data_IF_882118180009
#
_entry.id   IF_882118180009
#
_cell.length_a   1.000
_cell.length_b   1.000
_cell.length_c   1.000
_cell.angle_alpha   90.00
_cell.angle_beta   90.00
_cell.angle_gamma   90.00
#
_symmetry.space_group_name_H-M   'P 1'
#
loop_
_entity.id
_entity.type
_entity.pdbx_description
1 polymer ?
#
# COMPACT_ATOMS: atom_id res chain seq x y z
N UNK A 1 17.68 -11.61 38.01
CA UNK A 1 18.59 -11.85 37.10
C UNK A 1 18.47 -12.95 36.51
N UNK A 2 18.87 -14.57 36.62
CA UNK A 2 18.73 -15.33 36.27
C UNK A 2 17.46 -15.74 35.45
N UNK A 3 16.37 -15.34 35.95
CA UNK A 3 14.95 -15.49 35.49
C UNK A 3 15.17 -14.69 34.04
N UNK A 4 15.70 -13.70 34.63
CA UNK A 4 15.45 -12.83 33.00
C UNK A 4 16.24 -13.00 31.96
N UNK A 5 17.72 -13.26 32.37
CA UNK A 5 18.51 -13.92 31.37
C UNK A 5 17.78 -15.49 30.35
N UNK A 6 16.79 -15.92 31.32
CA UNK A 6 16.66 -17.22 30.57
C UNK A 6 15.31 -16.69 29.92
N UNK A 7 14.11 -15.53 29.89
CA UNK A 7 13.23 -15.28 29.22
C UNK A 7 13.49 -14.48 28.08
N UNK A 8 15.17 -13.84 27.97
CA UNK A 8 15.74 -13.41 26.93
C UNK A 8 16.22 -14.36 25.97
N UNK A 9 16.59 -15.40 26.67
CA UNK A 9 17.29 -16.52 25.93
C UNK A 9 16.05 -17.29 25.01
N UNK A 10 15.16 -17.45 25.90
CA UNK A 10 13.88 -17.64 25.13
C UNK A 10 13.03 -17.41 23.94
N UNK A 11 13.34 -15.97 23.62
CA UNK A 11 13.37 -15.13 22.85
C UNK A 11 13.98 -15.60 21.43
N UNK A 12 15.39 -16.11 21.71
CA UNK A 12 16.22 -16.16 20.30
C UNK A 12 15.34 -17.44 19.15
N UNK A 13 14.42 -18.41 19.67
CA UNK A 13 14.08 -18.87 18.91
C UNK A 13 12.82 -19.24 17.89
N UNK A 14 12.42 -17.46 17.79
CA UNK A 14 11.52 -17.10 16.92
C UNK A 14 11.69 -17.42 16.04
N UNK A 15 12.43 -17.93 15.24
CA UNK A 15 12.51 -18.26 13.75
C UNK A 15 11.06 -18.18 13.15
N UNK A 16 10.76 -16.93 12.60
CA UNK A 16 9.54 -16.87 12.01
C UNK A 16 9.54 -17.66 10.83
N UNK A 17 8.23 -18.72 10.94
CA UNK A 17 8.01 -19.89 10.15
C UNK A 17 6.90 -18.94 9.47
N UNK A 18 7.50 -18.59 8.02
CA UNK A 18 6.42 -18.40 7.05
C UNK A 18 5.79 -18.84 6.54
N UNK A 19 4.65 -19.29 6.89
CA UNK A 19 3.70 -20.05 6.08
C UNK A 19 3.79 -20.18 4.52
N UNK A 20 3.60 -21.77 3.71
CA UNK A 20 4.06 -21.53 2.46
C UNK A 20 2.56 -20.90 1.89
N UNK A 21 1.62 -20.68 2.26
CA UNK A 21 0.74 -19.92 1.74
C UNK A 21 0.49 -18.26 1.56
N UNK A 22 2.10 -17.91 2.21
CA UNK A 22 1.57 -16.58 2.30
C UNK A 22 2.62 -15.99 1.26
N UNK A 23 2.95 -16.28 0.43
CA UNK A 23 3.88 -15.56 -0.59
C UNK A 23 2.54 -15.44 -1.87
N UNK A 24 2.20 -16.78 -2.44
CA UNK A 24 1.05 -17.05 -3.07
C UNK A 24 -0.39 -15.73 -2.54
N UNK A 25 -0.61 -16.22 -1.23
CA UNK A 25 -1.46 -14.62 -0.52
C UNK A 25 -0.83 -12.93 -1.31
N UNK A 26 0.22 -12.92 -1.06
CA UNK A 26 0.69 -11.50 -1.16
C UNK A 26 0.36 -11.11 -2.70
N UNK A 27 0.99 -12.31 -3.64
CA UNK A 27 0.90 -12.14 -4.98
C UNK A 27 -0.95 -11.94 -5.83
N UNK A 28 -1.57 -12.69 -5.14
CA UNK A 28 -3.17 -12.85 -5.21
C UNK A 28 -3.48 -11.34 -4.84
N UNK A 29 -2.73 -10.76 -3.68
CA UNK A 29 -3.49 -9.37 -2.78
C UNK A 29 -3.03 -8.12 -4.03
N UNK A 30 -1.90 -8.52 -4.50
CA UNK A 30 -0.89 -7.46 -5.32
C UNK A 30 -1.93 -7.73 -6.47
N UNK A 31 -1.93 -8.16 -7.34
CA UNK A 31 -2.83 -8.32 -8.79
C UNK A 31 -4.32 -8.19 -8.63
N UNK A 32 -4.92 -8.35 -7.63
CA UNK A 32 -6.12 -8.39 -7.31
C UNK A 32 -6.54 -6.58 -6.65
N UNK A 33 -5.46 -6.01 -6.29
CA UNK A 33 -5.19 -4.62 -5.94
C UNK A 33 -4.98 -4.01 -7.01
N UNK A 34 -4.00 -4.23 -7.68
CA UNK A 34 -3.46 -3.41 -9.12
C UNK A 34 -4.33 -3.26 -10.08
N UNK A 35 -5.72 -4.54 -10.44
CA UNK A 35 -6.31 -4.21 -11.00
C UNK A 35 -7.41 -3.28 -10.96
N UNK A 36 -7.99 -3.65 -8.95
CA UNK A 36 -9.08 -2.53 -8.84
C UNK A 36 -8.56 -1.02 -8.77
N UNK A 37 -7.45 -0.75 -8.50
CA UNK A 37 -7.08 0.28 -8.54
C UNK A 37 -6.62 1.21 -9.95
N UNK A 38 -6.54 0.20 -10.86
CA UNK A 38 -6.26 0.40 -11.91
C UNK A 38 -7.66 0.85 -12.47
N UNK A 39 -8.90 -0.10 -12.42
CA UNK A 39 -9.81 0.15 -13.03
C UNK A 39 -11.02 1.57 -12.80
N UNK A 40 -10.62 1.39 -11.08
CA UNK A 40 -10.85 2.41 -10.14
C UNK A 40 -10.19 3.87 -11.05
N UNK A 41 -8.79 4.30 -11.00
CA UNK A 41 -8.41 5.27 -11.92
C UNK A 41 -8.93 5.30 -13.40
N UNK A 42 -9.29 4.22 -14.09
CA UNK A 42 -9.59 4.29 -15.47
C UNK A 42 -11.31 5.07 -15.71
N UNK A 43 -12.22 4.49 -14.64
CA UNK A 43 -13.26 4.84 -14.76
C UNK A 43 -13.79 6.06 -14.02
N UNK A 44 -12.63 6.64 -13.27
CA UNK A 44 -12.72 8.10 -12.64
C UNK A 44 -12.35 9.13 -13.55
N UNK A 45 -11.24 8.98 -14.23
CA UNK A 45 -10.87 9.68 -15.61
C UNK A 45 -12.02 10.12 -16.62
N UNK A 46 -12.30 8.32 -17.13
CA UNK A 46 -13.44 8.84 -18.20
C UNK A 46 -15.03 9.51 -17.45
N UNK A 47 -14.98 9.20 -15.88
CA UNK A 47 -16.48 9.55 -15.97
C UNK A 47 -16.53 11.32 -15.36
N UNK A 48 -14.79 11.70 -15.36
CA UNK A 48 -14.77 12.58 -14.71
C UNK A 48 -15.95 13.82 -15.34
N UNK A 49 -16.02 13.83 -16.58
CA UNK A 49 -16.62 14.76 -17.71
C UNK A 49 -17.98 14.76 -16.84
N UNK A 50 -18.84 13.48 -16.87
CA UNK A 50 -20.25 13.42 -16.17
C UNK A 50 -20.34 13.59 -15.20
N UNK A 51 -19.68 13.08 -13.77
CA UNK A 51 -19.85 13.58 -12.36
C UNK A 51 -19.20 14.79 -11.77
N UNK A 52 -18.51 15.88 -12.28
CA UNK A 52 -17.82 16.95 -11.70
C UNK A 52 -16.27 16.55 -11.69
N UNK A 53 -15.61 17.74 -11.01
CA UNK A 53 -14.39 17.88 -10.64
C UNK A 53 -14.12 17.04 -9.13
N UNK A 54 -15.42 16.41 -8.26
CA UNK A 54 -14.83 15.76 -7.33
C UNK A 54 -14.43 14.52 -7.75
N UNK A 55 -14.77 13.69 -8.99
CA UNK A 55 -14.39 12.59 -9.52
C UNK A 55 -12.62 12.50 -10.20
N UNK A 56 -12.45 13.39 -10.37
CA UNK A 56 -11.18 13.82 -10.60
C UNK A 56 -10.47 13.43 -9.62
N UNK A 57 -10.63 14.16 -8.62
CA UNK A 57 -9.90 14.01 -6.89
C UNK A 57 -9.68 12.13 -6.69
N UNK A 58 -10.67 11.82 -6.80
CA UNK A 58 -11.16 10.44 -6.68
C UNK A 58 -10.16 9.47 -7.54
N UNK A 59 -10.18 9.87 -8.63
CA UNK A 59 -9.28 9.34 -9.64
C UNK A 59 -7.71 9.43 -9.18
N UNK A 60 -7.73 10.38 -8.95
CA UNK A 60 -6.21 10.88 -8.53
C UNK A 60 -5.44 9.77 -7.38
N UNK A 61 -6.64 10.11 -6.40
CA UNK A 61 -6.62 8.87 -4.86
C UNK A 61 -6.21 7.64 -5.78
N UNK A 62 -6.85 6.96 -6.52
CA UNK A 62 -6.98 5.74 -7.47
C UNK A 62 -5.78 5.37 -7.73
N UNK A 63 -4.66 6.38 -8.23
CA UNK A 63 -3.86 6.53 -8.56
C UNK A 63 -2.24 6.99 -8.26
N UNK A 64 -2.74 6.97 -6.89
CA UNK A 64 -1.94 7.33 -5.76
C UNK A 64 -1.73 5.80 -5.20
N UNK A 65 -3.09 5.24 -5.09
CA UNK A 65 -2.95 3.39 -4.63
C UNK A 65 -2.37 3.09 -5.42
N UNK A 66 -2.29 3.17 -6.77
CA UNK A 66 -1.92 2.07 -7.72
C UNK A 66 -0.33 2.16 -7.54
N UNK A 67 0.00 3.39 -6.96
CA UNK A 67 1.68 3.54 -6.98
C UNK A 67 2.39 2.86 -5.93
N UNK A 68 1.44 3.24 -4.87
CA UNK A 68 1.73 2.69 -3.34
C UNK A 68 1.59 1.07 -3.21
N UNK A 69 1.08 0.63 -4.20
CA UNK A 69 1.44 -1.11 -4.64
C UNK A 69 2.06 -1.83 -5.15
N UNK A 70 3.30 -0.72 -5.88
CA UNK A 70 4.40 -0.81 -6.48
C UNK A 70 5.11 -1.62 -4.87
N UNK A 71 4.82 -0.88 -4.10
CA UNK A 71 5.48 -1.27 -2.81
C UNK A 71 5.97 -2.80 -2.58
N UNK A 72 4.77 -3.48 -2.55
CA UNK A 72 4.99 -5.16 -2.97
C UNK A 72 6.24 -5.62 -3.59
N UNK A 73 6.27 -4.84 -4.69
CA UNK A 73 7.55 -5.68 -5.87
C UNK A 73 8.58 -5.55 -4.84
N UNK A 74 9.07 -3.95 -4.18
CA UNK A 74 10.01 -3.25 -3.30
C UNK A 74 10.56 -4.79 -2.55
N UNK A 75 9.20 -5.02 -1.53
CA UNK A 75 9.29 -5.76 -0.64
C UNK A 75 10.00 -7.30 -0.75
N UNK A 76 9.12 -7.62 -2.38
CA UNK A 76 9.73 -9.03 -2.45
C UNK A 76 10.70 -9.15 -3.43
N UNK A 77 11.60 -8.02 -3.79
CA UNK A 77 13.03 -7.52 -4.44
C UNK A 77 13.95 -7.84 -2.84
N UNK A 78 13.63 -6.74 -1.84
CA UNK A 78 14.56 -7.05 -0.94
C UNK A 78 14.23 -8.36 0.26
N UNK A 79 13.10 -9.39 0.30
CA UNK A 79 13.25 -10.35 0.80
C UNK A 79 13.95 -11.48 -0.06
N UNK A 80 14.59 -11.03 -0.85
CA UNK A 80 15.46 -11.78 -1.65
C UNK A 80 16.50 -11.44 -1.86
N UNK A 81 16.52 -10.47 -1.51
CA UNK A 81 18.23 -9.64 -1.70
C UNK A 81 18.97 -9.60 -0.22
N UNK A 82 17.67 -10.22 0.40
CA UNK A 82 18.23 -9.42 2.36
C UNK A 82 18.54 -8.19 2.76
N UNK A 83 18.11 -7.48 2.04
CA UNK A 83 18.66 -6.32 2.03
C UNK A 83 17.40 -5.22 2.91
N UNK A 84 17.42 -5.40 3.99
CA UNK A 84 16.57 -4.49 5.07
C UNK A 84 16.42 -3.47 4.97
N UNK A 85 17.71 -2.43 4.58
CA UNK A 85 17.98 -1.00 4.47
C UNK A 85 17.19 -0.80 3.23
N UNK A 86 17.37 -1.16 2.10
CA UNK A 86 16.45 -1.24 0.82
C UNK A 86 15.43 -1.32 0.79
N UNK A 87 14.33 -2.64 1.80
CA UNK A 87 13.37 -2.29 2.24
C UNK A 87 12.52 -1.27 3.03
N UNK A 88 13.01 -0.97 3.93
CA UNK A 88 12.46 0.20 4.73
C UNK A 88 12.70 1.29 4.30
N UNK A 89 13.96 1.77 3.59
CA UNK A 89 14.14 3.45 2.23
C UNK A 89 12.53 3.28 1.47
N UNK A 90 12.86 2.02 0.76
CA UNK A 90 11.57 1.98 -0.27
C UNK A 90 10.05 1.91 0.39
N UNK A 91 9.80 1.29 1.50
CA UNK A 91 8.05 1.50 1.86
C UNK A 91 8.35 2.74 2.47
N UNK A 92 9.17 3.53 3.18
CA UNK A 92 9.02 5.09 3.55
C UNK A 92 8.66 6.03 2.46
N UNK A 93 9.31 5.71 1.23
CA UNK A 93 8.89 6.57 0.19
C UNK A 93 7.58 6.05 -0.03
N UNK A 94 7.39 5.24 -0.57
CA UNK A 94 5.65 4.68 -0.84
C UNK A 94 4.72 5.16 -0.30
N UNK A 95 4.86 5.18 1.10
CA UNK A 95 3.73 5.81 2.14
C UNK A 95 3.95 6.91 1.93
N UNK A 96 4.37 8.04 1.42
CA UNK A 96 3.99 9.22 0.96
C UNK A 96 2.61 9.05 -0.15
N UNK A 97 2.57 8.30 -1.06
CA UNK A 97 1.56 8.21 -1.90
C UNK A 97 0.19 8.01 -1.02
N UNK A 98 0.32 7.16 -0.02
CA UNK A 98 -0.82 6.63 0.93
C UNK A 98 -1.49 8.31 1.55
N UNK A 99 -0.25 9.11 1.97
CA UNK A 99 -0.80 10.21 2.65
C UNK A 99 -1.67 11.20 1.31
N UNK A 100 -1.11 11.34 0.01
CA UNK A 100 -1.66 11.81 -1.41
C UNK A 100 -2.24 11.36 -1.35
N UNK A 101 -2.98 10.01 -1.67
CA UNK A 101 -4.16 9.69 -1.71
C UNK A 101 -5.33 10.04 -1.17
N UNK A 102 -4.54 9.77 0.95
CA UNK A 102 -5.95 10.63 1.20
C UNK A 102 -6.52 11.89 1.55
N UNK A 103 -5.09 12.39 1.03
CA UNK A 103 -5.30 14.34 0.82
C UNK A 103 -6.34 14.68 -0.59
N UNK A 104 -6.29 13.58 -1.80
CA UNK A 104 -6.86 14.02 -2.82
C UNK A 104 -7.91 13.23 -2.42
N UNK A 105 -8.43 12.34 -1.48
CA UNK A 105 -10.06 11.89 -1.07
C UNK A 105 -10.45 13.26 -0.41
N UNK A 106 -9.58 13.37 0.50
CA UNK A 106 -10.22 14.44 1.49
C UNK A 106 -10.91 15.83 0.75
N UNK A 107 -10.13 16.30 -0.22
CA UNK A 107 -10.47 17.22 -1.86
C UNK A 107 -11.53 16.94 -2.24
N UNK A 108 -11.52 15.65 -2.78
CA UNK A 108 -12.74 15.19 -3.18
C UNK A 108 -13.84 14.96 -2.65
N UNK A 109 -14.17 14.27 -1.22
CA UNK A 109 -15.20 14.59 -0.61
C UNK A 109 -15.66 16.29 -0.26
N UNK A 110 -14.36 16.80 -0.11
CA UNK A 110 -14.99 18.73 0.08
C UNK A 110 -15.82 18.95 -0.99
N UNK A 111 -15.32 18.83 -2.20
CA UNK A 111 -15.70 19.13 -3.51
C UNK A 111 -17.00 18.00 -3.84
N UNK A 112 -16.99 17.15 -3.27
CA UNK A 112 -19.04 16.37 -3.26
C UNK A 112 -20.20 17.03 -2.38
N UNK A 113 -19.51 17.49 -1.13
CA UNK A 113 -20.66 18.21 -0.46
C UNK A 113 -20.93 19.36 -0.35
N UNK A 114 -19.64 20.35 -0.92
CA UNK A 114 -19.91 21.37 -1.59
C UNK A 114 -19.64 22.02 -2.81
N UNK A 115 -20.86 21.31 -3.83
CA UNK A 115 -20.73 21.59 -5.39
C UNK A 115 -21.05 22.73 -6.01
N UNK A 116 -20.22 23.80 -4.92
CA UNK A 116 -20.60 25.31 -5.78
C UNK A 116 -18.86 25.71 -6.46
#
# INVERSE_FOLDING_TARGET
>A
MFIFLVTLLAQVSNTFHQPSYFGPAIAIMFLLGAIAWLVAAVLGFARARAFGPSTRWFSFTAVCMLLFHIQFLAVGFGVLTNDTSFVFNVLTFFNLFVILGAVCAIIGFIRLTNPR
#
